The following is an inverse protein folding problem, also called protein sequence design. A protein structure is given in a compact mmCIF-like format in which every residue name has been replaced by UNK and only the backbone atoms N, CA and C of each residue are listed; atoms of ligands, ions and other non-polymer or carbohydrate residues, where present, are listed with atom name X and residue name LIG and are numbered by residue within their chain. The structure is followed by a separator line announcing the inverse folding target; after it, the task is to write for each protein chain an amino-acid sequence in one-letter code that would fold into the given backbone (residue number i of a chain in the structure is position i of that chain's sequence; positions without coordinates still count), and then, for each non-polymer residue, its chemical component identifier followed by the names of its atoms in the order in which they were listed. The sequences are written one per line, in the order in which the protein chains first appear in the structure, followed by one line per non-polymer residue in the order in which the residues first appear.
data_IF_120942706621
#
_entry.id   IF_120942706621
#
_cell.length_a   1.000
_cell.length_b   1.000
_cell.length_c   1.000
_cell.angle_alpha   90.00
_cell.angle_beta   90.00
_cell.angle_gamma   90.00
#
_symmetry.space_group_name_H-M   'P 1'
#
loop_
_entity.id
_entity.type
_entity.pdbx_description
1 polymer ?
#
# COMPACT_ATOMS: atom_id res chain seq x y z
N UNK A 1 6.08 1.73 0.34
CA UNK A 1 4.71 0.83 -0.97
C UNK A 1 5.19 0.92 -2.17
N UNK A 2 5.33 0.20 -2.69
CA UNK A 2 5.85 0.12 -4.02
C UNK A 2 4.64 1.41 -5.20
N UNK A 3 5.88 2.46 -5.73
CA UNK A 3 4.99 3.30 -6.88
C UNK A 3 4.37 3.18 -7.85
N UNK A 4 3.18 3.30 -8.22
CA UNK A 4 2.78 3.30 -9.32
C UNK A 4 3.29 3.01 -10.92
N UNK A 5 4.27 3.82 -10.86
CA UNK A 5 5.30 3.50 -12.12
C UNK A 5 6.32 2.78 -12.01
N UNK A 6 6.78 2.42 -10.86
CA UNK A 6 7.61 0.60 -10.38
C UNK A 6 6.89 -0.12 -10.36
N UNK A 7 5.82 0.13 -10.14
CA UNK A 7 4.80 -1.79 -10.60
C UNK A 7 5.17 -1.95 -11.98
N UNK A 8 4.64 -0.68 -12.74
CA UNK A 8 4.59 -0.93 -14.27
C UNK A 8 5.91 -1.27 -14.91
N UNK A 9 7.05 -0.98 -14.36
CA UNK A 9 8.77 -1.49 -14.62
C UNK A 9 8.79 -2.87 -14.06
N UNK A 10 8.26 -3.36 -12.86
CA UNK A 10 8.46 -4.50 -12.25
C UNK A 10 7.90 -5.48 -13.06
N UNK A 11 6.16 -5.18 -14.10
CA UNK A 11 5.63 -6.14 -14.96
C UNK A 11 6.18 -6.47 -15.96
N UNK A 12 7.17 -5.33 -16.76
CA UNK A 12 8.03 -5.36 -18.06
C UNK A 12 9.26 -6.13 -17.35
N UNK A 13 9.82 -6.14 -16.65
CA UNK A 13 10.93 -6.60 -16.07
C UNK A 13 10.52 -8.31 -15.55
N UNK A 14 9.54 -8.46 -15.00
CA UNK A 14 9.07 -9.66 -14.90
C UNK A 14 8.79 -10.55 -16.64
N UNK A 15 8.31 -10.01 -17.59
CA UNK A 15 7.64 -10.20 -18.84
C UNK A 15 9.05 -10.41 -19.60
N UNK A 16 10.05 -9.82 -19.57
CA UNK A 16 11.15 -9.83 -20.39
C UNK A 16 12.04 -10.78 -19.88
N UNK A 17 11.89 -11.56 -18.24
CA UNK A 17 12.54 -12.41 -18.05
C UNK A 17 12.14 -13.89 -18.20
N UNK A 18 10.64 -13.98 -17.83
CA UNK A 18 9.66 -14.86 -18.78
C UNK A 18 10.17 -15.64 -20.21
N UNK A 19 10.23 -14.22 -21.29
CA UNK A 19 10.11 -14.46 -22.74
C UNK A 19 11.67 -14.32 -22.72
N UNK A 20 12.91 -14.51 -22.25
CA UNK A 20 14.24 -15.03 -21.96
C UNK A 20 14.28 -16.67 -21.39
N UNK A 21 13.35 -16.89 -20.88
CA UNK A 21 13.10 -18.41 -20.43
C UNK A 21 13.13 -18.78 -18.75
N UNK A 22 12.92 -17.54 -17.75
CA UNK A 22 13.09 -17.78 -16.71
C UNK A 22 11.68 -18.33 -16.27
N UNK A 23 11.16 -18.98 -15.11
CA UNK A 23 10.31 -19.22 -14.63
C UNK A 23 9.33 -18.17 -13.85
N UNK A 24 7.91 -17.95 -14.23
CA UNK A 24 7.38 -16.75 -13.69
C UNK A 24 7.48 -16.69 -11.91
N UNK A 25 7.63 -17.55 -11.53
CA UNK A 25 7.98 -17.62 -9.47
C UNK A 25 9.31 -17.23 -10.07
N UNK A 26 10.42 -17.74 -10.55
CA UNK A 26 12.03 -16.90 -10.08
C UNK A 26 12.06 -15.63 -10.41
N UNK A 27 11.61 -15.09 -11.86
CA UNK A 27 11.27 -14.01 -12.43
C UNK A 27 10.55 -12.79 -10.75
N UNK A 28 9.38 -13.27 -10.47
CA UNK A 28 9.02 -12.69 -9.61
C UNK A 28 10.27 -12.40 -7.88
N UNK A 29 10.36 -13.64 -7.45
CA UNK A 29 11.83 -13.73 -6.41
C UNK A 29 12.51 -12.99 -6.76
N UNK A 30 13.40 -12.85 -8.24
CA UNK A 30 14.22 -11.99 -8.26
C UNK A 30 14.38 -10.33 -7.96
N UNK A 31 12.84 -9.94 -8.24
CA UNK A 31 12.24 -8.50 -7.26
C UNK A 31 12.02 -8.70 -6.20
N UNK A 32 11.92 -9.34 -5.39
CA UNK A 32 11.02 -9.71 -4.46
C UNK A 32 9.72 -9.07 -3.77
N UNK A 33 9.35 -9.51 -4.81
CA UNK A 33 7.72 -9.24 -5.05
C UNK A 33 6.98 -10.33 -5.25
N UNK A 34 5.75 -10.86 -4.45
CA UNK A 34 5.37 -12.21 -4.20
C UNK A 34 4.55 -12.34 -5.44
N UNK A 35 4.54 -13.62 -6.02
CA UNK A 35 3.38 -13.68 -7.60
C UNK A 35 2.21 -13.22 -7.25
N UNK A 36 1.50 -13.17 -6.06
CA UNK A 36 0.08 -13.03 -5.93
C UNK A 36 0.01 -11.43 -5.83
N UNK A 37 1.13 -10.45 -5.67
CA UNK A 37 0.94 -9.24 -6.06
C UNK A 37 0.96 -8.93 -7.48
N UNK A 38 2.28 -9.61 -8.10
CA UNK A 38 2.41 -8.93 -9.64
C UNK A 38 0.92 -9.52 -10.27
N UNK A 39 0.30 -10.97 -9.71
CA UNK A 39 -1.10 -11.02 -10.66
C UNK A 39 -2.33 -9.94 -10.11
N UNK A 40 -1.92 -9.51 -8.90
CA UNK A 40 -3.47 -8.54 -8.67
C UNK A 40 -2.90 -7.02 -9.58
N UNK A 41 -1.80 -6.37 -9.70
CA UNK A 41 -1.50 -5.79 -10.61
C UNK A 41 -1.39 -5.95 -11.85
N UNK A 42 -1.63 -7.04 -12.34
CA UNK A 42 -2.16 -7.62 -13.35
C UNK A 42 -3.46 -7.09 -13.66
N UNK A 43 -4.09 -7.63 -12.55
CA UNK A 43 -5.63 -7.56 -13.07
C UNK A 43 -5.95 -6.25 -12.73
N UNK A 44 -5.42 -5.20 -12.17
CA UNK A 44 -5.76 -3.73 -11.87
C UNK A 44 -5.34 -3.22 -13.32
N UNK A 45 -4.69 -3.51 -14.31
CA UNK A 45 -3.74 -2.69 -15.35
C UNK A 45 -4.61 -3.38 -16.55
N UNK A 46 -5.45 -4.44 -16.43
CA UNK A 46 -6.78 -4.97 -17.24
C UNK A 46 -8.13 -4.35 -16.79
N UNK A 47 -8.19 -4.01 -15.72
CA UNK A 47 -9.39 -3.48 -15.51
C UNK A 47 -9.45 -1.89 -15.70
N UNK A 48 -8.68 -1.49 -15.76
CA UNK A 48 -8.53 0.17 -16.47
C UNK A 48 -8.44 0.67 -15.22
N UNK A 49 -8.54 0.53 -14.42
CA UNK A 49 -8.33 0.88 -12.96
C UNK A 49 -7.01 1.51 -12.52
N UNK A 50 -6.50 1.75 -13.32
CA UNK A 50 -4.86 2.27 -13.24
C UNK A 50 -4.27 0.81 -11.91
N UNK A 51 -2.91 1.49 -12.17
CA UNK A 51 -1.68 1.12 -11.12
C UNK A 51 -1.49 2.05 -9.58
N UNK A 52 -2.66 2.86 -9.58
CA UNK A 52 -2.74 3.75 -8.61
C UNK A 52 -3.08 2.92 -6.70
N UNK A 53 -2.85 3.48 -5.66
CA UNK A 53 -3.59 3.10 -4.64
C UNK A 53 -4.80 3.51 -4.48
N UNK A 54 -5.59 2.84 -5.14
CA UNK A 54 -6.94 3.68 -4.53
C UNK A 54 -7.62 3.99 -3.05
N UNK A 55 -6.58 3.12 -2.11
CA UNK A 55 -7.27 3.18 -0.72
C UNK A 55 -7.75 4.35 0.00
N UNK A 56 -6.73 5.37 -0.36
CA UNK A 56 -7.05 7.12 -0.15
C UNK A 56 -8.66 7.62 -0.67
N UNK A 57 -8.61 6.72 -1.54
CA UNK A 57 -10.63 7.67 -2.12
C UNK A 57 -11.55 6.89 -1.39
N UNK A 58 -11.50 5.90 -1.25
CA UNK A 58 -12.33 5.08 -0.13
C UNK A 58 -12.22 5.73 1.00
N UNK A 59 -11.07 5.65 1.92
CA UNK A 59 -10.43 6.06 3.14
C UNK A 59 -11.01 7.43 3.84
N UNK A 60 -10.16 8.40 2.71
CA UNK A 60 -10.07 9.62 3.08
C UNK A 60 -11.57 10.35 3.76
N UNK A 61 -13.17 9.51 2.92
CA UNK A 61 -13.94 9.78 3.47
C UNK A 61 -14.49 9.40 4.51
N UNK A 62 -13.60 8.19 5.06
CA UNK A 62 -14.62 7.06 6.16
C UNK A 62 -13.67 7.77 7.14
N UNK A 63 -14.97 8.09 8.09
CA UNK A 63 -14.79 8.26 9.68
C UNK A 63 -15.24 7.08 10.39
N UNK A 64 -13.99 6.30 11.46
CA UNK A 64 -13.91 5.61 11.66
C UNK A 64 -14.87 5.93 13.11
N UNK A 65 -16.36 5.12 13.82
CA UNK A 65 -17.21 5.47 14.52
C UNK A 65 -16.68 5.75 15.91
N UNK A 66 -15.15 5.55 16.39
CA UNK A 66 -14.13 5.69 17.26
C UNK A 66 -13.33 6.57 17.22
N UNK A 67 -13.90 7.71 16.07
CA UNK A 67 -12.63 8.83 15.96
C UNK A 67 -12.89 9.73 17.15
N UNK A 68 -11.77 9.54 17.87
CA UNK A 68 -11.90 10.83 18.92
C UNK A 68 -12.32 12.63 18.65
N UNK A 69 -13.59 12.53 19.03
CA UNK A 69 -13.37 14.31 19.15
C UNK A 69 -12.12 15.22 19.18
N UNK A 70 -12.34 16.31 19.07
CA UNK A 70 -11.08 16.96 19.09
C UNK A 70 -11.29 17.55 20.82
N UNK A 71 -12.27 17.45 21.47
CA UNK A 71 -12.40 17.05 22.95
C UNK A 71 -11.89 16.46 23.55
N UNK A 72 -11.78 15.41 22.97
CA UNK A 72 -11.31 13.62 23.55
C UNK A 72 -9.51 13.95 23.62
N UNK A 73 -9.13 14.83 22.56
CA UNK A 73 -7.94 14.56 21.93
C UNK A 73 -6.83 15.56 23.15
N UNK A 74 -7.78 17.01 23.13
CA UNK A 74 -7.29 17.84 23.50
C UNK A 74 -7.64 17.67 24.92
N UNK A 75 -8.52 16.85 25.39
CA UNK A 75 -8.14 15.93 27.21
C UNK A 75 -7.03 14.77 27.41
N UNK A 76 -6.57 14.00 26.49
CA UNK A 76 -5.71 12.88 26.21
C UNK A 76 -4.18 13.73 26.60
N UNK A 77 -4.06 14.95 25.41
CA UNK A 77 -2.78 15.91 25.56
C UNK A 77 -2.81 16.35 27.00
N UNK A 78 -3.90 16.97 27.50
CA UNK A 78 -4.08 17.47 28.92
C UNK A 78 -3.14 16.71 29.83
N UNK A 79 -3.95 15.31 29.77
CA UNK A 79 -4.05 14.50 30.97
C UNK A 79 -2.30 14.05 31.20
N UNK A 80 -1.85 13.73 29.67
CA UNK A 80 -0.27 13.31 29.74
C UNK A 80 0.64 14.30 29.53
N UNK A 81 0.33 15.92 29.48
CA UNK A 81 1.30 16.67 29.95
C UNK A 81 1.14 17.30 31.52
N UNK A 82 -0.02 16.28 31.95
CA UNK A 82 0.42 16.64 33.19
C UNK A 82 1.61 16.10 34.36
N UNK A 83 1.94 16.63 35.08
CA UNK A 83 3.18 16.31 36.29
C UNK A 83 3.57 15.32 37.13
N UNK A 84 2.29 13.93 36.95
CA UNK A 84 2.40 13.30 37.43
C UNK A 84 2.65 11.97 36.21
N UNK A 85 2.71 12.44 35.09
CA UNK A 85 2.74 11.79 34.00
C UNK A 85 3.75 12.29 33.22
N UNK A 86 4.42 13.60 32.94
CA UNK A 86 5.38 13.85 32.60
C UNK A 86 6.58 13.33 33.00
N UNK A 87 7.53 12.84 31.92
CA UNK A 87 8.44 11.71 32.16
C UNK A 87 9.39 12.85 31.19
#
# INVERSE_FOLDING_TARGET
MIEPHARRLALGLIREAIDAGASYKKACEVLDVNERTVRRWRRQLRATDGLEDRRKEIGGARVPANKLTEEEKARIIEVCNQGEYQS
#
